data_IF_372093464625
#
_entry.id   IF_372093464625
#
_cell.length_a   1.000
_cell.length_b   1.000
_cell.length_c   1.000
_cell.angle_alpha   90.00
_cell.angle_beta   90.00
_cell.angle_gamma   90.00
#
_symmetry.space_group_name_H-M   'P 1'
#
loop_
_entity.id
_entity.type
_entity.pdbx_description
1 polymer ?
#
# COMPACT_ATOMS: atom_id res chain seq x y z
N UNK A 1 -3.99 0.63 17.66
CA UNK A 1 -3.86 1.17 16.10
C UNK A 1 -2.74 2.13 16.00
N UNK A 2 -2.19 2.40 16.82
CA UNK A 2 -0.75 2.82 16.62
C UNK A 2 0.03 2.07 16.30
N UNK A 3 0.39 1.32 17.42
CA UNK A 3 1.44 0.26 17.19
C UNK A 3 1.11 -0.26 16.24
N UNK A 4 0.14 -0.92 15.74
CA UNK A 4 0.17 -1.65 14.47
C UNK A 4 -0.14 -1.30 13.49
N UNK A 5 -0.26 0.10 12.85
CA UNK A 5 0.04 0.66 11.93
C UNK A 5 1.58 1.20 11.89
N UNK A 6 2.35 1.24 13.06
CA UNK A 6 3.63 1.33 13.13
C UNK A 6 3.97 0.29 12.73
N UNK A 7 4.16 -1.58 13.01
CA UNK A 7 4.34 -2.69 12.37
C UNK A 7 3.96 -3.00 11.53
N UNK A 8 2.97 -2.68 10.67
CA UNK A 8 2.67 -2.75 9.10
C UNK A 8 3.63 -1.82 8.61
N UNK A 9 3.59 -0.63 8.87
CA UNK A 9 4.65 0.62 8.12
C UNK A 9 5.73 -0.15 8.17
N UNK A 10 6.45 -0.69 9.10
CA UNK A 10 8.16 -1.11 9.06
C UNK A 10 8.01 -1.88 8.35
N UNK A 11 7.24 -3.58 8.61
CA UNK A 11 7.39 -4.61 7.67
C UNK A 11 6.80 -4.11 6.32
N UNK A 12 5.93 -3.19 5.43
CA UNK A 12 5.97 -2.85 4.59
C UNK A 12 6.98 -2.13 3.72
N UNK A 13 7.93 -1.20 4.63
CA UNK A 13 9.01 -0.33 4.15
C UNK A 13 10.00 -1.64 3.77
N UNK A 14 10.26 -2.05 4.85
CA UNK A 14 11.69 -3.12 4.80
C UNK A 14 11.95 -4.41 4.25
N UNK A 15 10.41 -4.90 3.63
CA UNK A 15 10.53 -5.88 3.23
C UNK A 15 10.35 -5.82 1.85
N UNK A 16 10.86 -6.58 0.49
CA UNK A 16 10.20 -6.56 -0.57
C UNK A 16 9.42 -7.50 -1.08
N UNK A 17 8.59 -8.56 -0.35
CA UNK A 17 7.41 -9.14 -0.71
C UNK A 17 6.23 -8.07 0.05
N UNK A 18 5.11 -8.70 -1.13
CA UNK A 18 3.78 -8.29 -0.23
C UNK A 18 3.24 -8.68 0.95
N UNK A 19 3.45 -8.18 1.74
CA UNK A 19 2.40 -8.99 3.17
C UNK A 19 0.83 -8.90 3.32
N UNK A 20 0.11 -9.96 4.08
CA UNK A 20 -0.86 -9.84 4.34
C UNK A 20 -1.50 -8.61 5.41
N UNK A 21 -2.41 -8.19 4.25
CA UNK A 21 -2.68 -7.38 5.24
C UNK A 21 -4.73 -7.43 5.79
N UNK A 22 -4.59 -6.83 6.86
CA UNK A 22 -6.33 -7.02 7.21
C UNK A 22 -7.50 -6.38 6.15
N UNK A 23 -8.03 -7.24 5.80
CA UNK A 23 -9.48 -6.72 5.00
C UNK A 23 -10.14 -5.04 5.28
N UNK A 24 -9.84 -4.81 6.61
CA UNK A 24 -10.63 -3.94 7.24
C UNK A 24 -9.37 -3.02 7.51
N UNK A 25 -8.10 -2.98 7.14
CA UNK A 25 -7.07 -2.19 7.25
C UNK A 25 -7.51 -0.90 7.10
N UNK A 26 -7.86 -0.26 6.09
CA UNK A 26 -7.74 1.21 5.99
C UNK A 26 -9.15 1.72 6.56
N UNK A 27 -10.39 1.47 6.77
CA UNK A 27 -11.47 1.72 7.31
C UNK A 27 -11.12 1.71 8.67
N UNK A 28 -10.37 0.91 9.42
CA UNK A 28 -10.01 0.92 10.60
C UNK A 28 -8.46 2.06 10.83
N UNK A 29 -7.92 2.18 9.79
CA UNK A 29 -6.86 3.84 10.26
C UNK A 29 -8.52 5.15 10.08
N UNK A 30 -9.04 4.69 8.99
CA UNK A 30 -9.96 6.37 8.84
C UNK A 30 -10.85 6.72 10.36
N UNK A 31 -11.26 5.42 10.77
CA UNK A 31 -11.79 5.88 12.45
C UNK A 31 -10.69 6.06 13.19
N UNK A 32 -9.31 5.43 13.15
CA UNK A 32 -8.25 6.33 14.19
C UNK A 32 -8.40 7.86 13.66
N UNK A 33 -7.98 7.68 12.24
CA UNK A 33 -7.81 9.28 12.58
C UNK A 33 -8.98 10.26 12.67
N UNK A 34 -10.12 9.72 12.43
CA UNK A 34 -11.52 10.80 13.19
C UNK A 34 -11.10 11.02 14.31
N UNK A 35 -10.88 9.89 15.23
CA UNK A 35 -10.85 9.65 16.45
C UNK A 35 -9.40 10.45 17.22
N UNK A 36 -8.76 10.78 16.52
CA UNK A 36 -7.72 11.57 17.30
C UNK A 36 -7.85 13.15 16.74
N UNK A 37 -8.86 13.62 15.57
CA UNK A 37 -9.13 14.97 15.47
C UNK A 37 -10.46 15.67 16.60
N UNK A 38 -11.51 14.33 16.55
CA UNK A 38 -12.23 14.86 17.27
C UNK A 38 -11.92 15.26 18.93
N UNK A 39 -11.06 14.23 19.33
CA UNK A 39 -10.57 14.67 20.59
C UNK A 39 -9.16 15.74 20.70
N UNK A 40 -8.49 15.89 19.61
CA UNK A 40 -7.90 16.93 19.46
C UNK A 40 -8.67 18.48 19.38
N UNK A 41 -10.03 18.32 19.07
CA UNK A 41 -10.53 19.64 18.64
C UNK A 41 -11.71 20.38 20.17
N UNK A 42 -11.77 18.81 21.28
CA UNK A 42 -11.93 19.08 22.37
C UNK A 42 -11.18 19.66 22.94
N UNK A 43 -10.31 19.95 23.06
CA UNK A 43 -8.88 19.90 24.29
C UNK A 43 -8.79 21.73 23.65
N UNK A 44 -8.14 22.50 24.90
CA UNK A 44 -7.56 23.54 24.39
C UNK A 44 -6.53 23.51 23.56
N UNK A 45 -5.82 24.64 22.79
CA UNK A 45 -4.68 23.87 21.50
C UNK A 45 -3.37 24.71 22.20
N UNK A 46 -3.27 25.15 23.27
CA UNK A 46 -2.30 25.58 24.22
C UNK A 46 -2.25 24.14 25.18
N UNK A 47 -2.97 23.63 25.25
CA UNK A 47 -2.61 21.70 25.88
C UNK A 47 -1.78 21.41 25.49
N UNK A 48 -0.88 20.51 26.36
CA UNK A 48 0.41 20.26 26.11
C UNK A 48 -0.34 18.54 25.11
N UNK A 49 -1.30 18.05 25.84
CA UNK A 49 -2.18 16.56 24.89
C UNK A 49 -2.89 17.46 23.62
N UNK A 50 -3.11 18.69 22.95
CA UNK A 50 -3.27 18.80 22.06
C UNK A 50 -2.37 18.82 21.40
N UNK A 51 -1.33 18.90 21.16
CA UNK A 51 0.01 19.21 20.54
C UNK A 51 0.42 17.70 19.85
N UNK A 52 0.08 16.65 21.42
CA UNK A 52 0.36 15.35 21.73
C UNK A 52 0.01 14.99 20.47
N UNK A 53 -1.68 14.96 20.58
CA UNK A 53 -2.39 14.26 19.75
C UNK A 53 -1.98 14.62 17.93
N UNK A 54 -2.07 16.19 18.01
CA UNK A 54 -1.66 16.46 16.12
C UNK A 54 -0.20 15.76 15.48
N UNK A 55 0.92 15.47 16.53
CA UNK A 55 1.87 14.77 16.19
C UNK A 55 1.46 13.35 15.85
N UNK A 56 0.67 13.10 17.07
CA UNK A 56 -0.18 11.75 16.41
C UNK A 56 -0.31 11.11 14.84
N UNK A 57 -1.15 12.53 14.97
CA UNK A 57 -2.00 12.43 13.47
C UNK A 57 -1.29 12.81 12.40
N UNK A 58 -0.20 13.76 12.35
CA UNK A 58 0.79 13.58 11.34
C UNK A 58 1.50 12.44 11.09
N UNK A 59 2.14 11.76 12.22
CA UNK A 59 2.82 10.01 12.05
C UNK A 59 1.79 9.42 11.78
N UNK A 60 0.75 9.45 11.76
CA UNK A 60 -0.72 8.74 11.17
C UNK A 60 -0.52 8.56 9.79
N UNK A 61 -0.34 10.14 9.19
CA UNK A 61 -0.38 10.32 7.97
C UNK A 61 0.68 9.97 7.34
N UNK A 62 1.80 10.28 7.59
CA UNK A 62 3.02 9.81 6.98
C UNK A 62 3.04 8.27 6.94
N UNK A 63 2.76 7.43 8.03
CA UNK A 63 3.15 5.64 8.09
C UNK A 63 2.33 5.58 6.85
N UNK A 64 0.96 5.74 6.97
CA UNK A 64 -0.43 5.51 5.84
C UNK A 64 0.37 5.97 4.14
N UNK A 65 0.55 6.88 3.95
CA UNK A 65 1.63 7.32 2.98
C UNK A 65 2.28 6.64 2.36
N UNK A 66 3.34 5.95 3.14
CA UNK A 66 4.48 5.19 3.13
C UNK A 66 3.68 3.75 2.61
N UNK A 67 3.00 3.47 3.56
CA UNK A 67 2.27 1.98 3.41
C UNK A 67 1.45 1.71 2.24
N UNK A 68 0.90 2.58 1.75
CA UNK A 68 -0.37 2.98 0.27
C UNK A 68 0.80 2.74 -0.68
N UNK A 69 1.82 3.57 -0.91
CA UNK A 69 2.83 3.87 -1.99
C UNK A 69 4.14 2.32 -2.08
N UNK A 70 4.57 1.94 -0.71
CA UNK A 70 4.74 0.60 -0.82
C UNK A 70 4.42 -0.38 -1.31
N UNK A 71 3.31 -0.80 -1.05
CA UNK A 71 2.41 -1.80 -1.47
C UNK A 71 1.84 -1.39 -2.75
N UNK A 72 1.74 -0.44 -3.05
CA UNK A 72 0.76 0.54 -4.91
C UNK A 72 2.54 -0.22 -5.68
N UNK A 73 3.37 -0.16 -5.23
CA UNK A 73 4.60 -0.57 -5.74
C UNK A 73 4.58 -1.89 -6.14
N UNK A 74 4.60 -2.84 -5.35
CA UNK A 74 4.26 -3.99 -5.04
C UNK A 74 3.82 -4.76 -5.69
N UNK A 75 2.11 -4.24 -5.72
CA UNK A 75 1.04 -4.61 -6.25
C UNK A 75 1.37 -4.53 -7.78
N UNK A 76 1.89 -3.61 -8.49
CA UNK A 76 2.24 -3.52 -9.61
C UNK A 76 3.27 -3.95 -10.21
N UNK A 77 4.24 -4.42 -10.02
CA UNK A 77 5.78 -5.27 -9.76
C UNK A 77 5.10 -6.55 -10.52
N UNK A 78 4.34 -7.21 -9.59
CA UNK A 78 3.74 -8.18 -9.31
C UNK A 78 2.82 -8.60 -10.78
N UNK A 79 1.67 -7.69 -10.85
CA UNK A 79 0.86 -7.60 -12.20
C UNK A 79 1.97 -7.91 -13.21
N UNK A 80 2.78 -6.72 -13.49
CA UNK A 80 3.58 -6.71 -14.93
C UNK A 80 4.44 -7.52 -14.77
N UNK A 81 4.45 -8.67 -14.03
CA UNK A 81 5.39 -9.76 -14.10
C UNK A 81 4.74 -10.91 -14.65
N UNK A 82 2.94 -10.53 -14.92
CA UNK A 82 2.40 -11.73 -15.33
C UNK A 82 1.86 -12.31 -14.30
N UNK A 83 1.93 -12.25 -12.92
CA UNK A 83 2.21 -13.08 -11.28
C UNK A 83 0.35 -12.79 -10.99
N UNK A 84 -0.19 -13.52 -10.62
CA UNK A 84 -1.54 -13.45 -9.89
C UNK A 84 -1.53 -13.25 -8.24
N UNK A 85 -1.68 -12.35 -7.89
CA UNK A 85 -1.59 -12.04 -6.63
C UNK A 85 -3.09 -12.44 -5.46
N UNK A 86 -2.61 -13.50 -4.57
CA UNK A 86 -3.65 -14.06 -3.74
C UNK A 86 -4.32 -12.71 -2.55
N UNK A 87 -5.60 -13.02 -2.96
CA UNK A 87 -6.75 -11.56 -2.36
C UNK A 87 -6.51 -12.02 -1.31
N UNK A 88 -6.19 -12.67 -0.12
CA UNK A 88 -6.13 -12.35 1.23
C UNK A 88 -4.56 -11.62 1.52
N UNK A 89 -3.74 -11.36 0.57
CA UNK A 89 -2.66 -10.62 0.87
C UNK A 89 -3.13 -8.75 0.58
N UNK A 90 -4.80 -8.96 0.26
CA UNK A 90 -5.01 -7.35 0.14
C UNK A 90 -6.29 -7.51 0.91
N UNK A 91 -6.01 -5.81 0.96
CA UNK A 91 -7.43 -5.31 1.80
C UNK A 91 -8.57 -5.32 0.80
N UNK A 92 -9.68 -4.73 1.37
CA UNK A 92 -11.29 -4.90 0.74
C UNK A 92 -10.76 -3.91 -0.90
N UNK A 93 -10.38 -2.24 -0.06
CA UNK A 93 -10.20 -1.48 -1.02
C UNK A 93 -8.56 -1.78 -2.76
N UNK A 94 -7.89 -2.53 -1.64
CA UNK A 94 -6.75 -2.64 -2.73
C UNK A 94 -7.48 -4.01 -3.93
N UNK A 95 -8.54 -5.32 -3.25
CA UNK A 95 -8.77 -5.94 -3.92
C UNK A 95 -10.20 -5.53 -5.18
N UNK A 96 -10.47 -4.26 -4.77
CA UNK A 96 -11.58 -3.58 -5.61
C UNK A 96 -10.45 -2.79 -6.77
N UNK A 97 -9.99 -2.19 -6.31
CA UNK A 97 -8.50 -1.76 -7.53
C UNK A 97 -8.09 -2.86 -8.07
N UNK A 98 -7.55 -3.90 -7.74
CA UNK A 98 -6.91 -5.24 -8.68
C UNK A 98 -7.84 -6.05 -9.45
N UNK A 99 -9.11 -6.14 -9.02
CA UNK A 99 -10.27 -6.78 -10.21
C UNK A 99 -10.46 -5.86 -10.78
N UNK A 100 -10.42 -4.16 -11.00
CA UNK A 100 -10.85 -3.52 -11.49
C UNK A 100 -9.57 -3.56 -12.97
N UNK A 101 -8.57 -3.23 -12.46
CA UNK A 101 -7.06 -3.32 -13.45
C UNK A 101 -7.33 -4.52 -14.06
N UNK A 102 -7.52 -5.62 -13.67
CA UNK A 102 -7.62 -7.06 -14.36
C UNK A 102 -9.13 -7.15 -15.71
N UNK A 103 -9.96 -6.27 -15.40
CA UNK A 103 -10.82 -6.18 -16.17
C UNK A 103 -10.69 -5.04 -16.97
N UNK A 104 -9.53 -4.43 -17.31
CA UNK A 104 -9.31 -3.15 -18.63
C UNK A 104 -8.61 -3.93 -19.53
N UNK A 105 -9.55 -3.84 -20.23
CA UNK A 105 -9.75 -4.52 -21.62
C UNK A 105 -7.93 -4.81 -22.11
N UNK A 106 -7.21 -3.69 -22.71
CA UNK A 106 -5.85 -3.68 -23.78
C UNK A 106 -4.70 -4.08 -21.99
N UNK A 107 -5.21 -4.37 -20.85
CA UNK A 107 -4.11 -4.48 -20.05
C UNK A 107 -3.47 -5.31 -19.94
N UNK A 108 -3.88 -6.79 -20.27
CA UNK A 108 -3.63 -8.14 -20.20
C UNK A 108 -2.56 -8.17 -21.79
N UNK A 109 -2.69 -7.14 -23.09
CA UNK A 109 -1.98 -7.41 -23.90
C UNK A 109 -0.96 -6.33 -23.39
N UNK A 110 -1.17 -5.18 -22.69
CA UNK A 110 -0.23 -4.55 -22.73
C UNK A 110 0.74 -5.25 -21.63
N UNK A 111 0.62 -6.68 -20.44
CA UNK A 111 1.19 -6.98 -20.01
C UNK A 111 2.67 -8.15 -20.57
N UNK A 112 1.61 -8.99 -21.65
CA UNK A 112 2.20 -9.48 -22.54
C UNK A 112 3.17 -9.05 -23.35
N UNK A 113 2.96 -7.99 -23.79
CA UNK A 113 4.20 -6.56 -24.38
C UNK A 113 5.12 -6.88 -23.66
N UNK A 114 4.85 -6.08 -22.70
CA UNK A 114 6.38 -5.85 -21.81
C UNK A 114 6.95 -7.48 -21.49
N UNK A 115 6.07 -8.04 -20.97
CA UNK A 115 6.84 -9.81 -20.55
C UNK A 115 7.82 -10.08 -21.62
N UNK A 116 7.12 -10.21 -22.96
CA UNK A 116 8.25 -10.29 -24.18
C UNK A 116 9.04 -9.63 -24.16
N UNK A 117 9.29 -8.42 -24.25
CA UNK A 117 10.20 -7.56 -24.58
C UNK A 117 11.38 -7.89 -23.65
N UNK A 118 11.53 -8.23 -22.24
CA UNK A 118 12.51 -8.40 -21.02
C UNK A 118 12.88 -9.75 -21.68
N UNK A 119 12.24 -10.59 -21.96
CA UNK A 119 12.50 -11.93 -22.86
C UNK A 119 13.95 -11.76 -24.04
N UNK A 120 13.26 -11.03 -24.71
CA UNK A 120 14.39 -10.51 -25.89
C UNK A 120 15.71 -9.73 -25.22
N UNK A 121 15.64 -9.17 -24.35
CA UNK A 121 16.70 -8.61 -23.98
C UNK A 121 17.71 -9.35 -23.24
N UNK A 122 17.29 -10.66 -22.95
CA UNK A 122 18.46 -11.43 -21.87
C UNK A 122 18.76 -12.10 -22.68
N UNK A 123 18.85 -12.49 -24.35
CA UNK A 123 19.36 -13.13 -25.49
C UNK A 123 20.73 -13.15 -26.12
N UNK A 124 20.64 -11.99 -25.93
CA UNK A 124 21.72 -11.22 -27.24
C UNK A 124 22.77 -11.18 -26.44
N UNK A 125 23.42 -11.61 -25.62
CA UNK A 125 24.81 -11.40 -24.50
C UNK A 125 25.58 -12.90 -24.59
N UNK A 126 24.81 -13.53 -25.72
CA UNK A 126 26.31 -15.32 -26.27
C UNK A 126 26.57 -15.04 -27.41
N UNK A 127 26.91 -14.24 -28.31
CA UNK A 127 27.77 -14.30 -29.62
C UNK A 127 28.52 -13.95 -29.83
N UNK A 128 29.59 -14.11 -29.43
CA UNK A 128 31.41 -13.71 -30.48
C UNK A 128 32.05 -13.21 -29.53
#
# INVERSE_FOLDING_TARGET
MYEELYEIWRKEVEKIALEELPRDFYCRVADYFKKLREEARMLDKKAIKANLLRIEEQNVKRMLQEIVQARRKKIIKIIMMGEKIPLSLLSDEEQNLYKKILQFPDFQEFIKHFVERRQLTTGSEFTS
#
